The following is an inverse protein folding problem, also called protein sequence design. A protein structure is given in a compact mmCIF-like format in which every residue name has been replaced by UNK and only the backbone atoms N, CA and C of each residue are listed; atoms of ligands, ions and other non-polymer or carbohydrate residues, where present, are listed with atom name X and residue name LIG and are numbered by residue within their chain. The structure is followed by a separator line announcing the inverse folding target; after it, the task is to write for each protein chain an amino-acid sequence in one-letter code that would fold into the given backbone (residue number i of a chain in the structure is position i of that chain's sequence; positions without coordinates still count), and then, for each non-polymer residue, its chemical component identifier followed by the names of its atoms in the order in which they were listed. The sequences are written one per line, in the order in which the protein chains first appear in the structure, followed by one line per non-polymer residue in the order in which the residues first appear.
data_IF_216524008303
#
_entry.id   IF_216524008303
#
_cell.length_a   1.000
_cell.length_b   1.000
_cell.length_c   1.000
_cell.angle_alpha   90.00
_cell.angle_beta   90.00
_cell.angle_gamma   90.00
#
_symmetry.space_group_name_H-M   'P 1'
#
loop_
_entity.id
_entity.type
_entity.pdbx_description
1 polymer ?
#
# COMPACT_ATOMS: atom_id res chain seq x y z
N UNK A 1 -18.42 34.19 14.88
CA UNK A 1 -20.18 34.95 14.21
C UNK A 1 -19.89 36.29 14.22
N UNK A 2 -19.26 36.53 13.37
CA UNK A 2 -18.96 38.12 12.15
C UNK A 2 -19.19 37.30 10.83
N UNK A 3 -19.94 37.43 9.86
CA UNK A 3 -20.05 37.62 8.35
C UNK A 3 -19.59 39.00 7.86
N UNK A 4 -19.07 39.64 6.96
CA UNK A 4 -18.65 40.26 5.91
C UNK A 4 -18.57 39.79 4.78
N UNK A 5 -19.18 39.60 4.15
CA UNK A 5 -18.59 39.77 1.88
C UNK A 5 -18.40 41.29 1.66
N UNK A 6 -17.41 41.53 0.98
CA UNK A 6 -16.81 42.42 0.02
C UNK A 6 -16.60 42.37 -1.21
N UNK A 7 -17.31 43.44 -2.13
CA UNK A 7 -17.34 43.06 -3.45
C UNK A 7 -16.04 44.34 -4.04
N UNK A 8 -15.56 43.84 -4.92
CA UNK A 8 -14.44 44.76 -5.72
C UNK A 8 -14.33 45.71 -6.45
N UNK A 9 -13.45 46.44 -6.44
CA UNK A 9 -13.30 47.10 -8.20
C UNK A 9 -12.15 46.87 -8.75
N UNK A 10 -12.52 47.00 -10.17
CA UNK A 10 -11.51 46.60 -11.08
C UNK A 10 -10.13 47.74 -11.16
N UNK A 11 -9.04 46.85 -11.85
CA UNK A 11 -7.81 47.83 -12.54
C UNK A 11 -6.77 46.95 -13.18
N UNK A 12 -6.68 47.28 -14.50
CA UNK A 12 -5.88 46.59 -15.65
C UNK A 12 -4.55 46.38 -15.50
N UNK A 13 -4.31 45.05 -15.87
CA UNK A 13 -2.84 44.75 -16.30
C UNK A 13 -3.04 43.35 -17.56
N UNK A 14 -2.46 43.28 -18.89
CA UNK A 14 -1.90 42.47 -19.43
C UNK A 14 -1.24 41.74 -19.42
N UNK A 15 -1.37 40.73 -18.59
CA UNK A 15 -0.30 39.83 -18.69
C UNK A 15 -0.64 38.41 -19.23
N UNK A 16 -0.03 38.26 -20.10
CA UNK A 16 0.32 36.58 -21.38
C UNK A 16 0.04 35.39 -20.52
N UNK A 17 -0.72 35.07 -19.96
CA UNK A 17 -0.71 33.72 -19.34
C UNK A 17 -0.58 32.55 -20.46
N UNK A 18 0.68 31.79 -20.17
CA UNK A 18 1.00 30.45 -20.51
C UNK A 18 0.15 29.68 -19.72
N UNK A 19 -0.98 28.84 -20.99
CA UNK A 19 -2.07 28.02 -20.48
C UNK A 19 -1.48 26.65 -20.01
N UNK A 20 -1.17 26.93 -18.99
CA UNK A 20 -1.07 25.11 -18.06
C UNK A 20 -2.14 24.54 -17.73
N UNK A 21 -2.61 23.61 -19.53
CA UNK A 21 -3.45 22.97 -18.94
C UNK A 21 -3.86 22.32 -17.73
N UNK A 22 -5.12 22.85 -17.30
CA UNK A 22 -5.14 22.51 -16.10
C UNK A 22 -5.72 20.85 -16.20
N UNK A 23 -4.51 19.84 -16.07
CA UNK A 23 -5.02 18.36 -15.55
C UNK A 23 -6.21 18.68 -14.78
N UNK A 24 -7.16 18.35 -14.71
CA UNK A 24 -8.52 18.16 -13.84
C UNK A 24 -8.14 16.54 -13.20
N UNK A 25 -7.75 16.48 -11.83
CA UNK A 25 -7.69 15.22 -11.27
C UNK A 25 -9.34 14.37 -11.45
N UNK A 26 -8.85 13.26 -12.23
CA UNK A 26 -10.06 12.73 -12.57
C UNK A 26 -10.42 12.21 -10.90
N UNK A 27 -11.51 12.77 -10.79
CA UNK A 27 -12.47 12.27 -9.60
C UNK A 27 -12.63 10.79 -9.80
N UNK A 28 -12.57 9.87 -9.89
CA UNK A 28 -13.10 8.56 -10.02
C UNK A 28 -14.35 8.28 -8.21
N UNK A 29 -15.60 7.97 -8.89
CA UNK A 29 -16.58 7.60 -7.95
C UNK A 29 -15.66 6.41 -7.11
N UNK A 30 -14.96 6.89 -6.00
CA UNK A 30 -14.49 5.60 -4.99
C UNK A 30 -15.28 5.85 -4.27
N UNK A 31 -16.51 5.00 -4.35
CA UNK A 31 -17.49 4.20 -3.09
C UNK A 31 -16.31 4.12 -2.16
N UNK A 32 -16.39 4.95 -1.09
CA UNK A 32 -15.19 4.97 0.06
C UNK A 32 -16.17 4.69 1.21
N UNK A 33 -15.84 3.43 1.25
CA UNK A 33 -16.52 2.89 2.93
C UNK A 33 -15.93 3.75 3.58
N UNK A 34 -16.48 4.46 5.07
CA UNK A 34 -16.49 5.92 5.76
C UNK A 34 -15.33 4.20 6.56
N UNK A 35 -13.95 5.22 6.44
CA UNK A 35 -12.83 4.32 7.22
C UNK A 35 -13.29 4.47 8.72
N UNK A 36 -12.82 3.78 9.21
CA UNK A 36 -12.45 3.53 11.16
C UNK A 36 -12.01 4.86 11.73
N UNK A 37 -12.77 6.09 12.05
CA UNK A 37 -12.50 6.93 12.07
C UNK A 37 -13.75 7.71 13.28
N UNK A 38 -12.92 7.51 14.61
CA UNK A 38 -13.82 7.71 15.66
C UNK A 38 -13.48 8.59 16.55
N UNK A 39 -14.06 9.98 16.90
CA UNK A 39 -13.22 11.11 17.63
C UNK A 39 -12.63 11.55 17.06
N UNK A 40 -12.19 11.56 15.76
CA UNK A 40 -10.64 12.37 15.02
C UNK A 40 -9.41 11.30 14.74
N UNK A 41 -9.77 10.58 15.48
CA UNK A 41 -8.31 8.94 15.84
C UNK A 41 -8.99 8.09 14.93
N UNK A 42 -7.83 7.55 13.94
CA UNK A 42 -7.69 6.69 13.15
C UNK A 42 -7.59 5.19 13.46
N UNK A 43 -8.71 4.29 13.10
CA UNK A 43 -8.22 2.78 13.55
C UNK A 43 -7.24 2.46 12.21
N UNK A 44 -5.82 1.69 12.43
CA UNK A 44 -5.38 1.48 11.18
C UNK A 44 -4.75 -0.67 11.93
N UNK A 45 -5.20 -1.16 11.03
CA UNK A 45 -4.76 -2.55 11.25
C UNK A 45 -3.22 -2.92 11.12
N UNK A 46 -2.37 -3.89 11.68
CA UNK A 46 -1.35 -3.60 12.07
C UNK A 46 -0.90 -5.79 12.21
N UNK A 47 -0.17 -6.20 11.27
CA UNK A 47 -0.10 -7.41 10.95
C UNK A 47 1.84 -7.48 11.01
N UNK A 48 1.62 -8.26 12.18
CA UNK A 48 3.31 -8.45 12.45
C UNK A 48 4.28 -9.22 11.96
N UNK A 49 3.62 -10.28 11.71
CA UNK A 49 4.05 -10.94 10.62
C UNK A 49 5.55 -11.78 11.37
N UNK A 50 6.16 -12.33 10.38
CA UNK A 50 7.25 -13.26 11.00
C UNK A 50 8.66 -12.26 11.18
N UNK A 51 9.95 -13.27 12.05
CA UNK A 51 11.40 -13.02 12.01
C UNK A 51 11.45 -11.61 12.80
N UNK A 52 11.83 -10.24 12.05
CA UNK A 52 12.00 -9.27 12.75
C UNK A 52 10.87 -8.59 13.17
N UNK A 53 9.81 -8.38 12.45
CA UNK A 53 8.39 -7.60 12.26
C UNK A 53 7.56 -7.64 13.36
N UNK A 54 7.57 -7.98 14.36
CA UNK A 54 6.87 -7.82 15.76
C UNK A 54 7.36 -7.13 16.24
N UNK A 55 9.11 -6.80 16.50
CA UNK A 55 9.75 -6.20 17.29
C UNK A 55 9.74 -4.52 16.45
N UNK A 56 9.82 -4.59 15.46
CA UNK A 56 9.93 -3.21 14.95
C UNK A 56 8.54 -2.39 14.62
N UNK A 57 7.26 -3.32 14.74
CA UNK A 57 5.82 -2.60 14.45
C UNK A 57 5.74 -2.48 16.38
N UNK A 58 6.63 -2.93 16.85
CA UNK A 58 6.21 -2.42 18.65
C UNK A 58 7.02 -0.94 19.00
N UNK A 59 8.28 -0.88 18.17
CA UNK A 59 9.25 0.17 18.12
C UNK A 59 8.12 1.28 17.66
N UNK A 60 7.63 1.05 16.12
CA UNK A 60 6.42 1.82 15.83
C UNK A 60 5.27 2.29 16.48
N UNK A 61 4.74 1.55 17.09
CA UNK A 61 3.55 1.70 18.42
C UNK A 61 4.12 2.69 19.53
N UNK A 62 5.81 2.29 20.18
CA UNK A 62 6.24 3.30 21.14
C UNK A 62 6.17 5.05 20.76
N UNK A 63 6.89 4.63 19.20
CA UNK A 63 6.93 6.15 18.46
C UNK A 63 5.91 7.26 18.35
N UNK A 64 4.72 6.50 17.91
CA UNK A 64 3.21 6.78 17.54
C UNK A 64 2.55 7.27 18.83
N UNK A 65 2.51 6.61 19.89
CA UNK A 65 2.30 6.65 21.08
C UNK A 65 2.88 8.05 22.00
N UNK A 66 4.06 8.21 21.71
CA UNK A 66 5.31 9.01 22.48
C UNK A 66 4.69 10.51 21.68
N UNK A 67 4.74 10.35 20.19
CA UNK A 67 4.47 11.81 19.45
C UNK A 67 2.52 11.78 19.49
N UNK A 68 2.01 11.54 20.59
CA UNK A 68 0.67 12.14 20.64
C UNK A 68 -0.17 11.60 19.00
N UNK A 69 0.19 10.91 18.04
CA UNK A 69 -0.37 10.32 17.11
C UNK A 69 -2.35 10.06 16.83
N UNK A 70 -3.04 10.67 16.57
CA UNK A 70 -4.46 10.27 16.60
C UNK A 70 -4.73 9.09 15.99
N UNK A 71 -3.92 7.35 16.49
CA UNK A 71 -4.12 6.53 15.46
C UNK A 71 -4.12 5.17 16.66
N UNK A 72 -5.16 4.59 16.26
CA UNK A 72 -5.47 3.01 17.44
C UNK A 72 -4.74 2.26 16.43
N UNK A 73 -4.24 0.92 16.92
CA UNK A 73 -3.86 0.21 16.33
C UNK A 73 -4.35 -1.14 16.84
N UNK A 74 -5.07 -1.60 15.55
CA UNK A 74 -5.84 -3.01 15.93
C UNK A 74 -4.37 -3.90 15.37
N UNK A 75 -4.54 -5.04 15.98
CA UNK A 75 -3.33 -5.78 15.61
C UNK A 75 -3.51 -7.33 15.33
N UNK A 76 -3.85 -8.19 14.56
CA UNK A 76 -4.18 -9.58 13.34
C UNK A 76 -2.72 -9.90 13.70
N UNK A 77 -3.00 -10.93 13.98
CA UNK A 77 -1.46 -12.38 14.18
C UNK A 77 -1.69 -13.03 13.24
N UNK A 78 -0.33 -12.54 12.17
CA UNK A 78 -0.75 -13.33 11.08
C UNK A 78 1.13 -13.88 10.85
N UNK A 79 0.88 -14.91 11.29
CA UNK A 79 2.33 -15.95 10.77
C UNK A 79 2.49 -16.93 9.60
N UNK A 80 3.38 -17.40 9.58
CA UNK A 80 3.88 -18.18 8.82
C UNK A 80 3.45 -19.97 8.98
N UNK A 81 3.19 -19.84 10.31
CA UNK A 81 2.67 -21.34 10.93
C UNK A 81 1.35 -21.57 10.77
N UNK A 82 0.29 -20.61 10.86
CA UNK A 82 -1.26 -20.90 10.31
C UNK A 82 -1.52 -20.54 8.65
N UNK A 83 -1.43 -21.83 7.87
CA UNK A 83 -2.00 -21.99 6.68
C UNK A 83 -3.52 -22.38 6.67
N UNK A 84 -4.34 -21.77 7.61
CA UNK A 84 -5.80 -21.29 7.37
C UNK A 84 -5.79 -20.43 6.69
N UNK A 85 -7.22 -20.28 5.75
CA UNK A 85 -7.87 -19.38 4.62
C UNK A 85 -8.05 -18.07 5.78
N UNK A 86 -9.15 -18.67 7.17
CA UNK A 86 -9.80 -18.10 8.07
C UNK A 86 -9.07 -16.61 8.30
N UNK A 87 -7.65 -16.88 8.88
CA UNK A 87 -6.92 -15.66 9.13
C UNK A 87 -6.53 -14.99 8.50
N UNK A 88 -6.24 -15.28 6.90
CA UNK A 88 -5.99 -14.46 5.97
C UNK A 88 -7.79 -13.76 5.78
N UNK A 89 -8.54 -14.14 5.60
CA UNK A 89 -9.86 -13.25 5.58
C UNK A 89 -9.97 -12.43 6.84
N UNK A 90 -9.79 -12.74 7.78
CA UNK A 90 -9.53 -11.96 8.94
C UNK A 90 -9.00 -10.87 9.12
N UNK A 91 -8.26 -10.89 8.26
CA UNK A 91 -6.75 -9.42 8.25
C UNK A 91 -7.43 -8.66 7.06
N UNK A 92 -8.20 -9.59 5.62
CA UNK A 92 -8.71 -9.03 5.03
C UNK A 92 -9.94 -8.02 5.27
N UNK A 93 -10.54 -8.47 6.04
CA UNK A 93 -11.99 -7.80 6.54
C UNK A 93 -11.78 -6.85 7.55
N UNK A 94 -10.27 -7.03 7.98
CA UNK A 94 -10.46 -5.77 8.82
C UNK A 94 -9.22 -4.81 7.74
N UNK A 95 -8.64 -4.94 6.64
CA UNK A 95 -8.05 -3.84 6.41
C UNK A 95 -8.92 -3.38 5.44
N UNK A 96 -9.66 -3.75 5.12
CA UNK A 96 -11.32 -3.12 4.24
C UNK A 96 -11.90 -2.34 5.22
N UNK A 97 -12.58 -3.05 6.20
CA UNK A 97 -13.05 -1.49 7.42
C UNK A 97 -12.31 -0.81 7.93
N UNK A 98 -10.83 -0.84 8.29
CA UNK A 98 -10.11 0.33 8.38
C UNK A 98 -9.14 1.09 7.76
N UNK A 99 -9.14 0.52 6.23
CA UNK A 99 -8.38 1.12 4.81
C UNK A 99 -7.09 1.49 4.88
N UNK A 100 -6.94 1.14 6.15
CA UNK A 100 -4.97 1.41 6.35
C UNK A 100 -4.54 0.32 6.72
N UNK A 101 -3.65 -0.34 6.23
CA UNK A 101 -2.81 -1.50 7.22
C UNK A 101 -1.20 -1.43 7.50
N UNK A 102 -0.56 -1.86 8.43
CA UNK A 102 0.97 -1.57 8.33
C UNK A 102 1.52 -2.83 8.57
N UNK A 103 2.16 -3.78 7.71
CA UNK A 103 2.40 -5.49 7.77
C UNK A 103 3.97 -5.25 7.76
N UNK A 104 4.29 -6.46 8.55
CA UNK A 104 5.77 -6.78 8.66
C UNK A 104 5.66 -7.73 7.60
N UNK A 105 6.95 -8.49 7.61
CA UNK A 105 7.19 -9.48 6.64
C UNK A 105 6.54 -10.44 6.71
N UNK A 106 5.74 -11.56 6.20
CA UNK A 106 5.24 -12.79 5.79
C UNK A 106 5.76 -13.44 5.81
N UNK A 107 6.30 -14.73 6.00
CA UNK A 107 7.60 -15.94 5.42
C UNK A 107 6.92 -16.88 4.68
N UNK A 108 7.38 -16.61 3.25
CA UNK A 108 6.45 -17.63 2.60
C UNK A 108 7.94 -18.67 1.91
N UNK A 109 7.62 -19.78 2.83
CA UNK A 109 8.29 -21.04 2.88
C UNK A 109 8.29 -21.59 1.16
N UNK A 110 9.74 -21.52 0.60
CA UNK A 110 9.64 -22.11 -0.98
C UNK A 110 9.61 -23.46 -1.01
N UNK A 111 9.53 -24.55 0.04
CA UNK A 111 10.27 -25.28 -0.09
C UNK A 111 8.73 -26.89 -0.43
N UNK A 112 7.85 -26.19 -0.42
CA UNK A 112 6.68 -27.05 -0.92
C UNK A 112 6.09 -26.41 -2.32
N UNK A 113 5.64 -27.18 -3.24
CA UNK A 113 5.23 -26.88 -4.66
C UNK A 113 4.30 -26.31 -4.62
N UNK A 114 3.35 -26.35 -3.98
CA UNK A 114 1.37 -26.04 -3.71
C UNK A 114 1.67 -24.73 -2.97
N UNK A 115 2.98 -23.91 -2.00
CA UNK A 115 2.65 -22.82 -1.73
C UNK A 115 2.42 -21.97 -2.09
N UNK A 116 0.69 -21.33 -2.15
CA UNK A 116 0.16 -20.00 -2.63
C UNK A 116 1.30 -18.64 -1.60
N UNK A 117 2.26 -17.84 -1.81
CA UNK A 117 2.68 -16.77 -1.67
C UNK A 117 1.25 -15.93 -0.54
N UNK A 118 1.00 -15.93 0.53
CA UNK A 118 0.10 -14.88 1.46
C UNK A 118 0.33 -14.01 1.00
N UNK A 119 1.44 -13.23 0.72
CA UNK A 119 1.53 -11.79 0.62
C UNK A 119 1.10 -11.28 -1.09
N UNK A 120 1.06 -12.29 -2.05
CA UNK A 120 0.59 -12.02 -3.09
C UNK A 120 -0.86 -12.10 -3.39
N UNK A 121 -1.45 -13.18 -2.54
CA UNK A 121 -2.61 -13.44 -2.51
C UNK A 121 -3.64 -12.24 -1.50
N UNK A 122 -2.44 -11.30 -0.26
CA UNK A 122 -2.89 -10.37 0.34
C UNK A 122 -3.01 -8.94 -0.99
N UNK A 123 -2.33 -8.55 -1.92
CA UNK A 123 -2.35 -8.11 -2.95
C UNK A 123 -3.46 -7.98 -4.11
N UNK A 124 -3.27 -9.36 -4.37
CA UNK A 124 -4.63 -9.74 -5.38
C UNK A 124 -5.98 -9.69 -4.89
N UNK A 125 -6.58 -10.23 -3.89
CA UNK A 125 -7.79 -10.04 -2.47
C UNK A 125 -7.99 -8.55 -2.40
N UNK A 126 -7.05 -7.27 -2.23
CA UNK A 126 -7.10 -6.32 -1.73
C UNK A 126 -7.17 -5.47 -2.57
N UNK A 127 -6.71 -5.61 -4.69
CA UNK A 127 -6.76 -5.06 -5.52
C UNK A 127 -5.54 -3.96 -5.33
N UNK A 128 -4.11 -4.16 -4.34
CA UNK A 128 -3.15 -3.48 -4.22
C UNK A 128 -2.33 -3.47 -6.18
N UNK A 129 -2.75 -3.14 -6.90
CA UNK A 129 -2.25 -2.82 -8.17
C UNK A 129 -0.82 -2.42 -8.02
N UNK A 130 -0.86 -1.37 -7.32
CA UNK A 130 0.72 -0.40 -7.29
C UNK A 130 1.37 -0.38 -6.28
N UNK A 131 2.74 -0.83 -6.50
CA UNK A 131 3.45 -1.02 -5.35
C UNK A 131 4.70 0.62 -5.30
N UNK A 132 4.68 1.20 -4.71
CA UNK A 132 5.53 2.10 -4.82
C UNK A 132 6.68 2.42 -3.45
N UNK A 133 7.76 2.81 -4.15
CA UNK A 133 8.92 2.26 -3.61
C UNK A 133 10.16 3.63 -3.50
N UNK A 134 9.97 4.68 -2.98
CA UNK A 134 11.03 5.60 -2.50
C UNK A 134 12.50 5.12 -2.11
N UNK A 135 13.48 5.34 -3.14
CA UNK A 135 15.08 5.31 -2.87
C UNK A 135 16.09 6.70 -2.72
N UNK A 136 16.04 7.31 -1.61
CA UNK A 136 16.70 8.23 -1.17
C UNK A 136 18.11 8.03 -0.80
N UNK A 137 18.94 8.78 -0.91
CA UNK A 137 20.44 8.83 -0.27
C UNK A 137 20.52 9.37 1.08
N UNK A 138 20.73 8.91 2.06
CA UNK A 138 20.84 9.04 3.56
C UNK A 138 21.90 9.30 3.53
N UNK A 139 22.05 10.91 4.42
CA UNK A 139 23.18 11.59 4.04
C UNK A 139 24.45 10.77 5.26
N UNK A 140 24.27 9.94 5.94
CA UNK A 140 24.65 9.64 7.25
C UNK A 140 25.64 8.49 6.69
N UNK A 141 24.88 7.96 5.62
CA UNK A 141 25.04 6.20 5.34
C UNK A 141 25.47 6.27 4.00
N UNK A 142 27.05 5.72 4.45
CA UNK A 142 27.86 5.54 2.98
C UNK A 142 27.56 4.71 2.23
N UNK A 143 27.57 4.68 0.69
CA UNK A 143 26.98 4.05 -0.44
C UNK A 143 28.15 5.11 -1.55
N UNK A 144 28.15 4.09 -2.67
CA UNK A 144 28.89 4.23 -3.62
C UNK A 144 28.36 5.63 -4.70
N UNK A 145 27.03 5.56 -4.59
CA UNK A 145 25.66 6.40 -5.08
C UNK A 145 25.43 7.72 -4.04
N UNK A 146 25.59 9.02 -4.03
CA UNK A 146 25.19 9.99 -3.99
C UNK A 146 24.18 11.02 -4.81
N UNK A 147 22.94 11.64 -3.13
CA UNK A 147 22.18 12.35 -4.04
C UNK A 147 21.03 11.64 -4.95
N UNK A 148 20.81 10.54 -4.67
CA UNK A 148 19.65 9.80 -5.49
C UNK A 148 18.39 9.60 -5.08
N UNK A 149 17.47 10.49 -5.30
CA UNK A 149 16.21 10.63 -5.25
C UNK A 149 15.19 10.03 -6.36
N UNK A 150 14.67 8.87 -6.22
CA UNK A 150 14.15 7.85 -7.36
C UNK A 150 13.07 7.58 -6.62
N UNK A 151 11.82 7.74 -7.44
CA UNK A 151 10.38 6.86 -7.03
C UNK A 151 10.22 5.76 -8.23
N UNK A 152 10.24 4.78 -7.81
CA UNK A 152 10.27 3.39 -8.97
C UNK A 152 8.53 2.85 -8.57
N UNK A 153 7.00 3.16 -9.35
CA UNK A 153 6.16 2.77 -9.39
C UNK A 153 6.03 1.21 -10.29
N UNK A 154 5.58 0.52 -9.28
CA UNK A 154 5.18 -0.66 -10.26
C UNK A 154 3.80 -1.74 -10.18
N UNK A 155 3.91 -2.45 -11.40
CA UNK A 155 2.60 -3.16 -11.36
C UNK A 155 2.65 -4.46 -9.92
N UNK A 156 1.89 -4.97 -9.57
CA UNK A 156 1.93 -5.40 -8.28
C UNK A 156 0.65 -6.83 -8.51
N UNK A 157 -0.34 -6.56 -8.81
CA UNK A 157 -1.19 -7.73 -9.26
C UNK A 157 -1.03 -8.76 -10.41
N UNK A 158 -0.82 -8.42 -11.41
CA UNK A 158 -0.37 -8.92 -12.84
C UNK A 158 0.68 -9.55 -13.58
N UNK A 159 1.34 -9.76 -14.74
CA UNK A 159 2.39 -10.39 -14.92
C UNK A 159 2.88 -11.33 -14.71
N UNK A 160 4.18 -11.34 -13.90
CA UNK A 160 4.75 -12.61 -13.09
C UNK A 160 3.99 -13.14 -12.01
N UNK A 161 2.82 -11.97 -11.12
CA UNK A 161 2.20 -12.81 -10.31
C UNK A 161 0.94 -13.55 -11.03
N UNK A 162 0.93 -13.49 -12.18
CA UNK A 162 -0.33 -14.52 -12.39
C UNK A 162 0.13 -16.02 -11.73
N UNK A 163 1.14 -16.72 -11.86
CA UNK A 163 1.16 -17.95 -11.02
C UNK A 163 0.71 -18.91 -12.15
N UNK A 164 0.10 -18.94 -13.64
CA UNK A 164 0.37 -19.57 -14.45
C UNK A 164 1.23 -20.62 -15.03
N UNK A 165 1.36 -21.71 -14.63
CA UNK A 165 2.60 -22.45 -15.03
C UNK A 165 1.78 -24.00 -15.51
N UNK A 166 2.18 -24.26 -16.33
CA UNK A 166 2.40 -25.82 -16.21
C UNK A 166 3.25 -26.49 -17.37
N UNK A 167 3.19 -27.57 -17.10
CA UNK A 167 3.87 -28.84 -17.80
C UNK A 167 3.44 -29.39 -19.50
N UNK A 168 3.80 -29.05 -20.20
CA UNK A 168 3.33 -29.39 -21.50
C UNK A 168 3.27 -30.74 -21.89
N UNK A 169 4.75 -30.76 -21.67
CA UNK A 169 5.04 -32.66 -21.63
C UNK A 169 6.83 -32.52 -20.82
N UNK A 170 6.70 -33.80 -19.98
CA UNK A 170 7.94 -33.69 -19.33
C UNK A 170 8.89 -33.26 -19.87
N UNK A 171 9.57 -32.14 -18.81
CA UNK A 171 11.12 -31.97 -19.25
C UNK A 171 10.38 -30.15 -19.73
N UNK A 172 9.46 -30.01 -19.78
CA UNK A 172 8.93 -28.76 -21.08
C UNK A 172 7.55 -27.99 -19.87
N UNK A 173 8.79 -26.81 -19.22
CA UNK A 173 7.46 -26.25 -18.32
C UNK A 173 7.25 -24.42 -18.82
N UNK A 174 5.82 -24.65 -19.25
CA UNK A 174 5.32 -23.32 -19.22
C UNK A 174 4.96 -22.40 -18.44
N UNK A 175 5.11 -21.44 -18.87
CA UNK A 175 4.97 -20.06 -17.41
C UNK A 175 4.34 -18.92 -18.66
N UNK A 176 2.77 -18.89 -18.39
CA UNK A 176 2.03 -17.63 -19.18
C UNK A 176 1.81 -16.64 -18.08
N UNK A 177 2.51 -15.50 -18.65
CA UNK A 177 2.14 -13.89 -18.14
C UNK A 177 0.89 -13.30 -18.93
N UNK A 178 0.13 -13.09 -17.99
CA UNK A 178 -0.91 -12.39 -18.54
C UNK A 178 -1.33 -10.95 -18.05
N UNK A 179 -1.30 -9.99 -18.70
CA UNK A 179 -1.30 -8.30 -18.96
C UNK A 179 -2.49 -7.59 -19.67
N UNK A 180 -3.04 -6.86 -18.64
CA UNK A 180 -4.53 -6.10 -19.55
C UNK A 180 -4.53 -5.14 -19.38
N UNK A 181 -5.01 -4.41 -20.54
CA UNK A 181 -5.01 -2.82 -19.63
C UNK A 181 -6.24 -2.69 -18.73
N UNK A 182 -5.17 -1.52 -18.09
CA UNK A 182 -5.82 -1.38 -17.33
C UNK A 182 -7.27 0.20 -17.32
N UNK A 183 -8.67 -0.60 -16.96
CA UNK A 183 -9.79 0.70 -17.47
C UNK A 183 -9.61 1.73 -16.83
#
# INVERSE_FOLDING_TARGET
MRLLTAIAPSSRSLTVKRGLSAIRPLTLPIIHQPHAKYGGRHTVTVLPGDGIGPEMLEHVKRIFSFAKVPVDFETIEIDSSDLSDHVLDNAIMAIQRNGVALKGNIETKFDLPEFKSRNVELRRRLDLYANVLHCVSIPTVRARQHDLDIVLIRENCEGEYSGLEHESVKGVVESIKSIYPSD
#
